data_IF_787472311934
#
_entry.id   IF_787472311934
#
_cell.length_a   1.000
_cell.length_b   1.000
_cell.length_c   1.000
_cell.angle_alpha   90.00
_cell.angle_beta   90.00
_cell.angle_gamma   90.00
#
_symmetry.space_group_name_H-M   'P 1'
#
loop_
_entity.id
_entity.type
_entity.pdbx_description
1 polymer ?
#
# COMPACT_ATOMS: atom_id res chain seq x y z
N UNK A 1 15.11 20.28 -10.88
CA UNK A 1 14.58 19.62 -9.56
C UNK A 1 14.21 17.58 -10.48
N UNK A 2 13.97 18.19 -11.51
CA UNK A 2 13.25 16.78 -11.85
C UNK A 2 14.03 15.92 -12.84
N UNK A 3 15.51 16.70 -12.77
CA UNK A 3 16.63 15.57 -13.88
C UNK A 3 17.58 15.32 -12.81
N UNK A 4 17.61 15.25 -11.48
CA UNK A 4 18.27 14.26 -10.40
C UNK A 4 18.31 12.53 -10.68
N UNK A 5 19.70 12.05 -11.00
CA UNK A 5 19.50 10.59 -10.76
C UNK A 5 19.21 9.69 -9.69
N UNK A 6 19.94 10.43 -8.35
CA UNK A 6 19.21 10.13 -7.25
C UNK A 6 18.22 9.68 -7.25
N UNK A 7 17.29 11.09 -7.60
CA UNK A 7 15.85 11.10 -6.93
C UNK A 7 14.99 9.98 -7.82
N UNK A 8 15.72 9.58 -9.17
CA UNK A 8 14.82 8.79 -10.62
C UNK A 8 15.13 7.47 -9.68
N UNK A 9 16.39 6.90 -9.08
CA UNK A 9 16.90 5.48 -8.71
C UNK A 9 16.12 5.85 -7.30
N UNK A 10 16.22 6.32 -6.20
CA UNK A 10 15.67 6.16 -5.21
C UNK A 10 13.74 6.07 -5.41
N UNK A 11 13.13 6.87 -6.10
CA UNK A 11 11.47 6.37 -6.34
C UNK A 11 11.76 4.84 -7.27
N UNK A 12 12.06 4.70 -7.88
CA UNK A 12 12.65 3.41 -8.85
C UNK A 12 12.96 2.30 -7.71
N UNK A 13 13.30 2.54 -7.04
CA UNK A 13 14.13 1.53 -5.86
C UNK A 13 13.17 0.81 -5.02
N UNK A 14 11.87 2.17 -4.83
CA UNK A 14 11.01 2.11 -3.65
C UNK A 14 9.59 1.61 -4.53
N UNK A 15 9.18 2.36 -5.79
CA UNK A 15 8.40 1.61 -6.48
C UNK A 15 8.84 -0.15 -6.87
N UNK A 16 9.87 -0.17 -7.14
CA UNK A 16 10.49 -1.29 -6.94
C UNK A 16 10.61 -2.22 -6.35
N UNK A 17 10.35 -1.94 -4.81
CA UNK A 17 10.65 -2.98 -3.54
C UNK A 17 9.09 -3.59 -3.52
N UNK A 18 8.92 -4.53 -4.39
CA UNK A 18 7.51 -5.63 -4.47
C UNK A 18 7.65 -5.60 -3.01
N UNK A 19 6.23 -5.43 -2.84
CA UNK A 19 5.69 -5.69 -1.56
C UNK A 19 5.35 -6.90 -1.79
N UNK A 20 6.00 -7.92 -1.26
CA UNK A 20 6.18 -9.42 -1.42
C UNK A 20 4.65 -10.22 -1.14
N UNK A 21 3.81 -9.81 -2.34
CA UNK A 21 2.63 -10.50 -1.50
C UNK A 21 2.49 -12.11 -2.26
N UNK A 22 3.82 -12.61 -2.58
CA UNK A 22 4.29 -14.15 -2.77
C UNK A 22 3.55 -15.08 -1.63
N UNK A 23 4.06 -14.94 -0.83
CA UNK A 23 3.41 -15.63 0.38
C UNK A 23 2.38 -15.43 0.82
N UNK A 24 1.31 -14.23 0.41
CA UNK A 24 0.08 -14.37 1.02
C UNK A 24 -0.70 -15.18 -0.23
N UNK A 25 -0.02 -15.17 -1.59
CA UNK A 25 -0.46 -15.82 -2.88
C UNK A 25 -0.40 -17.17 -2.65
N UNK A 26 0.42 -17.66 -2.01
CA UNK A 26 1.34 -18.81 -1.34
C UNK A 26 -0.18 -19.46 -0.35
N UNK A 27 -0.18 -18.56 1.02
CA UNK A 27 -1.16 -18.67 2.00
C UNK A 27 -2.53 -19.01 1.15
N UNK A 28 -3.51 -18.04 0.42
CA UNK A 28 -4.17 -18.31 -0.55
C UNK A 28 -4.43 -19.88 -1.44
N UNK A 29 -3.08 -20.32 -2.06
CA UNK A 29 -3.01 -21.74 -2.71
C UNK A 29 -3.29 -22.90 -1.73
N UNK A 30 -2.86 -22.39 0.10
CA UNK A 30 -3.03 -23.37 0.84
C UNK A 30 -4.41 -23.55 1.25
N UNK A 31 -5.35 -22.54 1.37
CA UNK A 31 -6.27 -22.30 1.51
C UNK A 31 -7.23 -23.20 0.89
N UNK A 32 -7.09 -22.65 -0.79
CA UNK A 32 -7.68 -23.03 -1.47
C UNK A 32 -7.66 -24.84 -1.51
N UNK A 33 -6.06 -25.60 -1.38
CA UNK A 33 -6.35 -27.14 -0.95
C UNK A 33 -7.25 -27.00 -0.22
N UNK A 34 -7.40 -26.50 1.25
CA UNK A 34 -8.24 -26.79 2.48
C UNK A 34 -9.90 -26.85 1.78
N UNK A 35 -9.76 -25.79 1.26
CA UNK A 35 -11.14 -26.21 0.98
C UNK A 35 -11.79 -27.03 -0.58
N UNK A 36 -10.95 -27.48 -1.08
CA UNK A 36 -11.10 -28.32 -1.82
C UNK A 36 -11.26 -29.85 -1.06
N UNK A 37 -10.25 -29.80 0.15
CA UNK A 37 -10.73 -30.77 1.07
C UNK A 37 -11.73 -31.11 1.95
N UNK A 38 -12.50 -29.77 2.33
CA UNK A 38 -13.37 -29.69 3.19
C UNK A 38 -14.83 -29.95 2.10
N UNK A 39 -14.63 -29.72 1.20
CA UNK A 39 -15.87 -29.91 -0.13
C UNK A 39 -15.92 -31.62 -0.26
N UNK A 40 -14.73 -32.20 -0.38
CA UNK A 40 -14.60 -33.76 -0.72
C UNK A 40 -15.23 -34.08 0.70
N UNK A 41 -14.90 -33.58 1.50
CA UNK A 41 -15.60 -34.55 2.87
C UNK A 41 -16.66 -34.13 3.22
N UNK A 42 -17.57 -32.91 2.70
CA UNK A 42 -18.86 -32.51 2.47
C UNK A 42 -19.72 -33.35 1.36
N UNK A 43 -19.22 -33.98 0.46
CA UNK A 43 -19.76 -34.99 -0.12
C UNK A 43 -19.40 -36.34 0.20
N UNK A 44 -18.35 -36.89 0.47
CA UNK A 44 -18.13 -38.34 1.20
C UNK A 44 -19.41 -37.94 2.65
N UNK A 45 -19.57 -37.32 3.09
CA UNK A 45 -20.77 -37.60 4.23
C UNK A 45 -22.37 -37.36 3.25
N UNK A 46 -22.24 -36.53 2.87
CA UNK A 46 -23.47 -36.61 2.02
C UNK A 46 -24.26 -38.38 1.18
N UNK A 47 -22.76 -38.85 1.01
CA UNK A 47 -23.08 -40.61 0.05
C UNK A 47 -23.19 -41.12 1.51
N UNK A 48 -22.56 -41.19 3.00
CA UNK A 48 -22.72 -41.52 3.85
C UNK A 48 -23.90 -42.00 4.52
N UNK A 49 -24.74 -40.19 4.24
CA UNK A 49 -26.15 -40.33 4.70
C UNK A 49 -27.02 -40.89 3.64
N UNK A 50 -26.70 -40.95 2.73
CA UNK A 50 -27.94 -41.83 1.25
C UNK A 50 -28.01 -43.02 1.60
N UNK A 51 -26.80 -43.71 2.09
CA UNK A 51 -26.62 -45.04 2.11
C UNK A 51 -26.46 -45.65 3.51
N UNK A 52 -27.57 -44.98 4.38
CA UNK A 52 -27.27 -45.29 5.49
C UNK A 52 -28.75 -46.11 5.93
N UNK A 53 -28.74 -47.67 6.42
CA UNK A 53 -29.99 -48.58 6.50
C UNK A 53 -30.91 -47.96 7.34
N UNK A 54 -32.06 -47.63 6.83
CA UNK A 54 -33.32 -47.05 8.12
C UNK A 54 -33.71 -48.13 9.07
N UNK A 55 -33.42 -49.60 8.65
CA UNK A 55 -33.81 -50.35 9.59
C UNK A 55 -32.44 -50.59 11.28
N UNK A 56 -31.55 -49.76 10.92
CA UNK A 56 -30.41 -50.22 12.00
C UNK A 56 -31.19 -49.64 13.16
N UNK A 57 -30.81 -50.32 14.40
CA UNK A 57 -31.24 -49.96 15.52
C UNK A 57 -30.84 -48.68 16.12
N UNK A 58 -29.79 -48.13 15.70
CA UNK A 58 -29.12 -47.14 15.78
C UNK A 58 -28.95 -46.20 14.70
N UNK A 59 -30.01 -45.97 13.83
CA UNK A 59 -30.08 -45.17 12.43
C UNK A 59 -29.84 -43.59 13.20
N UNK A 60 -30.85 -43.19 14.43
CA UNK A 60 -31.28 -41.84 14.57
C UNK A 60 -29.95 -40.96 15.14
N UNK A 61 -29.27 -42.08 15.74
CA UNK A 61 -28.00 -41.57 16.41
C UNK A 61 -26.76 -41.10 15.47
N UNK A 62 -26.87 -42.61 13.71
CA UNK A 62 -26.13 -42.10 13.06
C UNK A 62 -26.19 -41.01 12.19
N UNK A 63 -27.45 -40.86 12.18
CA UNK A 63 -27.97 -39.23 11.29
C UNK A 63 -27.51 -38.67 11.63
N UNK A 64 -28.17 -38.10 12.93
CA UNK A 64 -27.55 -36.86 13.76
C UNK A 64 -26.11 -36.56 13.74
N UNK A 65 -25.41 -37.78 13.92
CA UNK A 65 -24.30 -37.75 13.59
C UNK A 65 -23.31 -36.88 12.58
N UNK A 66 -23.89 -37.78 11.31
CA UNK A 66 -23.34 -37.46 10.27
C UNK A 66 -23.97 -35.76 9.97
N UNK A 67 -25.23 -35.91 10.19
CA UNK A 67 -25.48 -34.18 9.68
C UNK A 67 -25.01 -33.07 10.58
N UNK A 68 -24.93 -33.35 11.97
CA UNK A 68 -23.65 -32.58 12.31
C UNK A 68 -22.15 -32.24 12.18
N UNK A 69 -21.50 -33.29 11.64
CA UNK A 69 -20.62 -33.99 10.80
C UNK A 69 -20.35 -32.46 9.91
N UNK A 70 -21.62 -33.20 8.65
CA UNK A 70 -21.82 -31.96 7.58
C UNK A 70 -22.24 -30.55 7.54
N UNK A 71 -22.80 -29.98 8.52
CA UNK A 71 -22.85 -28.55 8.80
C UNK A 71 -21.63 -28.18 9.26
N UNK A 72 -20.53 -29.04 10.42
CA UNK A 72 -19.64 -27.95 10.33
C UNK A 72 -18.82 -28.34 9.25
N UNK A 73 -18.95 -28.79 8.20
CA UNK A 73 -18.26 -28.65 6.87
C UNK A 73 -18.51 -26.96 6.23
N UNK A 74 -19.76 -26.67 6.38
CA UNK A 74 -20.19 -25.85 5.61
C UNK A 74 -19.45 -24.54 6.75
N UNK A 75 -19.75 -24.53 7.96
CA UNK A 75 -19.25 -23.23 8.86
C UNK A 75 -17.55 -23.31 8.53
N UNK A 76 -16.81 -24.85 7.88
CA UNK A 76 -15.11 -24.69 7.25
C UNK A 76 -15.01 -24.34 6.22
N UNK A 77 -16.37 -24.26 5.80
CA UNK A 77 -16.29 -23.37 3.98
C UNK A 77 -16.21 -21.99 3.83
N UNK A 78 -17.27 -21.66 5.02
CA UNK A 78 -17.22 -20.24 4.92
C UNK A 78 -16.39 -19.51 5.64
N UNK A 79 -15.60 -19.92 7.37
CA UNK A 79 -14.20 -19.36 7.39
C UNK A 79 -13.03 -19.33 6.38
N UNK A 80 -13.18 -20.62 5.58
CA UNK A 80 -12.47 -20.33 4.57
C UNK A 80 -12.27 -19.79 3.51
N UNK A 81 -13.43 -19.36 2.87
CA UNK A 81 -13.65 -18.22 2.09
C UNK A 81 -13.71 -17.08 2.48
N UNK A 82 -14.07 -16.49 4.00
CA UNK A 82 -14.24 -15.14 4.15
C UNK A 82 -12.04 -15.11 4.38
N UNK A 83 -11.29 -15.94 4.73
CA UNK A 83 -10.01 -15.62 4.83
C UNK A 83 -9.39 -15.84 3.41
N UNK A 84 -9.87 -16.50 2.17
CA UNK A 84 -9.33 -16.36 1.15
C UNK A 84 -9.98 -14.70 0.59
N UNK A 85 -10.82 -13.90 0.73
CA UNK A 85 -11.18 -12.73 0.48
C UNK A 85 -10.79 -11.63 0.98
N UNK A 86 -10.31 -11.74 2.55
CA UNK A 86 -9.29 -10.90 2.95
C UNK A 86 -7.94 -10.75 2.82
N UNK A 87 -7.71 -12.20 2.65
CA UNK A 87 -6.18 -12.12 1.48
C UNK A 87 -5.83 -11.55 0.46
N UNK A 88 -6.96 -11.80 -0.19
CA UNK A 88 -7.33 -11.47 -1.95
C UNK A 88 -7.42 -9.54 -1.47
N UNK A 89 -8.20 -9.05 -0.80
CA UNK A 89 -8.81 -7.79 -0.67
C UNK A 89 -7.11 -7.12 -0.18
N UNK A 90 -6.76 -7.50 0.95
CA UNK A 90 -4.93 -6.72 0.70
C UNK A 90 -4.33 -6.90 -0.38
N UNK A 91 -4.28 -8.17 -1.40
CA UNK A 91 -3.20 -7.96 -2.62
C UNK A 91 -3.68 -6.75 -3.33
N UNK A 92 -4.90 -6.54 -3.53
CA UNK A 92 -5.51 -5.55 -4.29
C UNK A 92 -5.21 -4.50 -3.93
N UNK A 93 -5.50 -4.14 -2.62
CA UNK A 93 -5.19 -2.94 -1.78
C UNK A 93 -3.57 -1.97 -2.18
N UNK A 94 -2.63 -3.05 -2.38
CA UNK A 94 -1.36 -3.28 -2.29
C UNK A 94 -0.73 -2.86 -4.10
N UNK A 95 -1.53 -3.70 -4.82
CA UNK A 95 -1.74 -3.64 -6.31
C UNK A 95 -2.07 -1.92 -6.64
N UNK A 96 -3.26 -1.70 -5.98
CA UNK A 96 -3.39 -0.73 -6.51
C UNK A 96 -2.70 0.80 -5.65
N UNK A 97 -2.20 0.84 -4.71
CA UNK A 97 -0.86 1.56 -4.36
C UNK A 97 0.09 1.63 -5.20
N UNK A 98 0.67 0.58 -5.49
CA UNK A 98 1.49 0.32 -6.79
C UNK A 98 1.46 1.13 -8.00
N UNK A 99 -0.29 0.60 -8.33
CA UNK A 99 -0.02 1.46 -9.69
C UNK A 99 -0.38 2.73 -9.25
N UNK A 100 -0.92 3.62 -8.05
CA UNK A 100 -0.69 4.71 -7.85
C UNK A 100 0.46 5.31 -8.05
N UNK A 101 1.54 4.42 -7.51
CA UNK A 101 2.98 5.00 -7.24
C UNK A 101 3.96 5.04 -9.09
N UNK A 102 2.97 4.17 -9.55
CA UNK A 102 4.16 3.90 -10.99
C UNK A 102 3.11 4.98 -12.19
N UNK A 103 2.40 5.14 -11.74
CA UNK A 103 1.63 6.47 -12.45
C UNK A 103 1.62 7.97 -11.96
N UNK A 104 2.51 8.40 -10.58
CA UNK A 104 2.84 9.53 -9.97
C UNK A 104 4.43 9.30 -10.75
N UNK A 105 4.73 8.42 -10.74
CA UNK A 105 6.24 8.53 -11.57
C UNK A 105 6.30 8.76 -12.68
N UNK A 106 5.03 7.56 -13.39
CA UNK A 106 5.51 8.45 -15.20
C UNK A 106 4.73 9.96 -15.09
N UNK A 107 4.11 10.68 -14.57
CA UNK A 107 3.86 12.14 -14.91
C UNK A 107 5.23 12.94 -13.84
N UNK A 108 5.71 12.17 -13.26
CA UNK A 108 7.34 12.86 -12.32
C UNK A 108 7.94 13.18 -13.74
N UNK A 109 8.00 12.17 -14.81
CA UNK A 109 9.09 11.83 -15.40
C UNK A 109 9.04 12.72 -16.72
N UNK A 110 7.05 13.09 -16.86
CA UNK A 110 6.77 14.18 -18.07
C UNK A 110 6.29 14.86 -17.44
N UNK A 111 6.87 15.68 -16.17
CA UNK A 111 6.88 17.10 -15.65
C UNK A 111 6.74 18.30 -16.68
N UNK A 112 8.16 18.18 -17.07
CA UNK A 112 8.18 19.49 -17.89
C UNK A 112 7.93 19.47 -19.11
N UNK A 113 7.14 18.49 -19.66
CA UNK A 113 6.29 18.89 -21.11
C UNK A 113 5.11 18.49 -20.63
N UNK A 114 4.60 17.86 -19.80
CA UNK A 114 3.44 17.83 -19.38
C UNK A 114 2.27 19.49 -18.23
N UNK A 115 3.13 19.72 -17.86
CA UNK A 115 2.89 20.87 -17.16
C UNK A 115 2.75 22.21 -18.08
N UNK A 116 3.83 22.13 -18.82
CA UNK A 116 3.88 23.59 -19.58
C UNK A 116 2.84 23.69 -20.70
N UNK A 117 2.16 22.21 -21.55
CA UNK A 117 1.29 21.96 -22.29
C UNK A 117 -0.16 21.57 -21.65
N UNK A 118 -0.08 21.72 -20.73
CA UNK A 118 -1.67 21.25 -19.45
C UNK A 118 -2.43 22.73 -19.45
N UNK A 119 -3.50 22.82 -19.46
CA UNK A 119 -4.27 24.16 -19.57
C UNK A 119 -3.94 24.12 -17.89
N UNK A 120 -5.02 25.40 -17.16
CA UNK A 120 -4.45 26.55 -16.28
C UNK A 120 -5.47 25.21 -15.04
N UNK A 121 -6.63 24.68 -15.52
CA UNK A 121 -7.42 24.10 -14.90
C UNK A 121 -6.43 22.50 -14.49
N UNK A 122 -6.08 21.96 -15.21
CA UNK A 122 -5.39 20.61 -15.69
C UNK A 122 -4.13 20.71 -14.64
N UNK A 123 -3.91 21.87 -14.94
CA UNK A 123 -2.51 22.29 -13.69
C UNK A 123 -2.24 22.20 -12.52
N UNK A 124 -3.72 22.79 -12.00
CA UNK A 124 -4.56 23.15 -10.72
C UNK A 124 -4.66 22.09 -10.01
N UNK A 125 -5.32 21.03 -10.52
CA UNK A 125 -6.17 19.78 -10.16
C UNK A 125 -4.94 18.55 -10.28
N UNK A 126 -3.94 18.76 -10.97
CA UNK A 126 -2.53 17.95 -10.68
C UNK A 126 -1.63 18.50 -9.60
N UNK A 127 -1.86 19.98 -9.39
CA UNK A 127 -1.14 20.82 -7.87
C UNK A 127 -1.58 19.91 -7.14
N UNK A 128 -2.79 19.81 -6.99
CA UNK A 128 -3.83 19.42 -6.07
C UNK A 128 -3.35 17.84 -5.38
N UNK A 129 -2.88 16.84 -6.36
CA UNK A 129 -2.92 15.86 -6.45
C UNK A 129 -1.53 15.50 -5.47
N UNK A 130 -1.03 16.45 -6.05
CA UNK A 130 0.65 15.85 -5.52
C UNK A 130 0.86 16.89 -4.16
N UNK A 131 0.18 18.13 -3.68
CA UNK A 131 0.24 18.60 -2.43
C UNK A 131 -0.63 18.65 -1.63
N UNK A 132 -0.41 18.31 -0.13
CA UNK A 132 -1.17 17.91 0.67
C UNK A 132 -1.63 19.15 1.18
N UNK A 133 -0.78 20.35 1.43
CA UNK A 133 -0.67 21.78 2.03
C UNK A 133 0.55 22.40 1.50
N UNK A 134 0.55 23.56 1.29
CA UNK A 134 1.71 25.34 1.31
C UNK A 134 1.07 25.46 2.52
N UNK A 135 2.17 26.05 3.13
CA UNK A 135 2.45 26.68 4.84
C UNK A 135 3.03 28.18 4.06
N UNK A 136 2.43 29.24 4.11
CA UNK A 136 2.95 30.48 3.77
C UNK A 136 2.79 31.27 5.02
N UNK A 137 4.20 32.48 4.60
CA UNK A 137 4.22 33.49 5.59
C UNK A 137 3.24 34.18 6.17
N UNK A 138 3.13 34.90 7.01
CA UNK A 138 2.18 36.05 7.59
C UNK A 138 2.36 37.33 6.51
N UNK A 139 3.60 37.79 5.85
CA UNK A 139 3.78 39.03 5.74
C UNK A 139 4.88 38.07 4.19
N UNK A 140 4.93 38.81 3.01
CA UNK A 140 5.92 38.72 1.94
C UNK A 140 6.87 39.25 2.24
N UNK A 141 8.37 38.17 2.34
CA UNK A 141 9.61 38.17 2.18
C UNK A 141 9.98 39.40 1.62
N UNK A 142 10.91 40.03 2.00
CA UNK A 142 12.14 40.81 0.97
C UNK A 142 12.11 40.12 -0.44
N UNK A 143 12.72 39.02 -0.14
CA UNK A 143 13.26 37.93 -1.79
C UNK A 143 11.37 37.83 -2.26
N UNK A 144 10.47 38.25 -2.29
CA UNK A 144 8.96 37.73 -3.22
C UNK A 144 8.82 36.85 -2.65
N UNK A 145 9.35 36.06 -2.26
CA UNK A 145 8.88 34.83 -1.59
C UNK A 145 7.76 34.79 0.03
N UNK A 146 6.56 34.15 -0.25
CA UNK A 146 5.47 33.76 0.75
C UNK A 146 5.12 32.51 1.06
N UNK A 147 5.71 31.72 0.56
CA UNK A 147 5.87 29.99 0.84
C UNK A 147 6.69 29.78 1.44
N UNK A 148 6.37 28.95 2.84
CA UNK A 148 7.33 28.83 3.94
C UNK A 148 7.67 27.49 3.73
N UNK A 149 7.09 26.44 3.19
CA UNK A 149 7.16 25.02 3.54
C UNK A 149 6.09 24.41 2.30
N UNK A 150 6.31 23.27 1.90
CA UNK A 150 5.62 22.31 0.87
C UNK A 150 5.52 20.94 1.89
N UNK A 151 4.04 20.98 1.98
CA UNK A 151 3.56 19.48 2.40
C UNK A 151 3.49 18.26 1.35
N UNK A 152 3.87 17.48 1.05
CA UNK A 152 3.76 16.47 -0.41
C UNK A 152 2.80 15.34 0.57
N UNK A 153 2.15 14.83 -0.52
CA UNK A 153 0.97 13.93 0.04
C UNK A 153 1.99 12.55 0.31
N UNK A 154 3.19 12.66 -0.29
CA UNK A 154 4.08 11.21 0.02
C UNK A 154 5.19 12.03 0.00
N UNK A 155 6.15 10.69 0.64
CA UNK A 155 7.53 11.31 1.22
C UNK A 155 8.25 11.87 -0.19
N UNK A 156 9.05 12.86 -0.41
CA UNK A 156 9.91 12.99 -1.84
C UNK A 156 11.60 12.67 -1.05
N UNK A 157 12.41 12.19 -1.96
CA UNK A 157 13.86 12.16 -1.57
C UNK A 157 14.32 13.68 -2.09
N UNK A 158 14.83 14.65 -1.45
CA UNK A 158 15.29 16.29 -1.32
C UNK A 158 17.15 16.22 -0.51
N UNK A 159 18.11 16.12 -1.36
CA UNK A 159 19.41 16.16 -0.83
C UNK A 159 19.55 15.01 -0.43
N UNK A 160 19.15 13.80 -1.02
CA UNK A 160 19.60 12.43 -0.20
C UNK A 160 19.53 11.72 1.09
N UNK A 161 17.72 12.91 1.51
CA UNK A 161 17.28 12.51 2.92
C UNK A 161 15.65 12.63 2.58
N UNK A 162 14.33 11.51 2.56
CA UNK A 162 13.32 11.45 2.50
C UNK A 162 12.79 12.43 3.30
N UNK A 163 12.38 13.14 2.76
CA UNK A 163 11.24 13.95 3.21
C UNK A 163 10.43 14.51 2.89
N UNK A 164 8.79 14.57 3.65
CA UNK A 164 7.05 14.57 3.55
C UNK A 164 7.19 16.06 3.15
N UNK A 165 8.55 16.81 3.46
CA UNK A 165 8.17 18.23 3.75
C UNK A 165 9.89 18.76 3.38
N UNK A 166 9.09 19.92 2.29
CA UNK A 166 10.23 20.68 1.75
C UNK A 166 10.31 21.94 2.85
N UNK A 167 10.90 22.40 3.19
CA UNK A 167 11.08 23.85 3.79
C UNK A 167 11.86 24.75 3.00
N UNK A 168 11.62 25.48 2.40
CA UNK A 168 11.62 26.35 0.92
C UNK A 168 12.77 27.62 1.93
N UNK A 169 12.75 27.94 3.25
CA UNK A 169 13.31 28.72 3.62
C UNK A 169 14.70 28.57 3.05
N UNK A 170 15.89 29.60 2.53
CA UNK A 170 16.91 29.86 2.46
C UNK A 170 17.47 30.25 4.21
N UNK A 171 17.82 29.15 4.76
CA UNK A 171 18.37 29.52 5.82
C UNK A 171 20.11 29.65 5.56
N UNK A 172 20.42 30.63 5.25
CA UNK A 172 22.05 31.10 5.18
C UNK A 172 22.22 30.92 6.49
N UNK A 173 22.64 29.26 6.76
CA UNK A 173 23.51 29.56 7.94
C UNK A 173 24.77 30.12 7.62
N UNK A 174 25.34 31.07 8.67
CA UNK A 174 26.58 31.70 8.52
C UNK A 174 26.97 30.83 9.32
N UNK A 175 28.09 30.02 9.05
CA UNK A 175 29.31 29.69 9.67
C UNK A 175 30.06 30.53 10.19
N UNK A 176 29.99 30.91 11.61
CA UNK A 176 30.98 32.06 12.31
C UNK A 176 31.96 30.92 13.09
N UNK A 177 33.74 31.26 11.89
CA UNK A 177 34.60 30.36 12.73
C UNK A 177 34.85 31.82 13.02
N UNK A 178 34.73 31.53 14.53
CA UNK A 178 36.26 32.31 14.90
C UNK A 178 37.28 31.22 15.43
N UNK A 179 38.33 32.20 14.88
CA UNK A 179 39.33 31.84 15.29
C UNK A 179 39.60 32.36 16.48
N UNK A 180 40.22 32.02 17.44
CA UNK A 180 40.74 31.29 18.77
C UNK A 180 42.25 31.62 18.60
N UNK A 181 42.56 32.60 18.41
CA UNK A 181 44.02 33.02 18.75
C UNK A 181 44.55 32.95 20.14
N UNK A 182 45.28 32.04 20.61
CA UNK A 182 46.11 32.03 22.35
C UNK A 182 46.88 33.37 22.05
N UNK A 183 46.65 33.90 22.77
CA UNK A 183 47.69 35.12 23.37
C UNK A 183 48.90 34.67 24.33
N UNK A 184 49.81 34.08 23.95
CA UNK A 184 51.08 33.35 25.09
C UNK A 184 51.59 34.83 25.58
N UNK A 185 51.66 35.03 26.64
CA UNK A 185 52.21 35.79 27.59
C UNK A 185 53.19 35.05 28.64
#
# INVERSE_FOLDING_TARGET
MVNNPRFVEAIQAKIGTAVDTEDMEKQIAVLQGRLKQAFGTKSHLERQMDTLDINDVRYDRKILDLQRRYDEQYDIIEEIKVQIGELQSQIRSIQQEKISGDNIYRLLLAFDEVYHSATEAEQKEFMKAFIERIEMFPEKRKDGSWIKKIVFNFPVPVDGEEVKELPLETETTVESCVLLCRTDT
#
